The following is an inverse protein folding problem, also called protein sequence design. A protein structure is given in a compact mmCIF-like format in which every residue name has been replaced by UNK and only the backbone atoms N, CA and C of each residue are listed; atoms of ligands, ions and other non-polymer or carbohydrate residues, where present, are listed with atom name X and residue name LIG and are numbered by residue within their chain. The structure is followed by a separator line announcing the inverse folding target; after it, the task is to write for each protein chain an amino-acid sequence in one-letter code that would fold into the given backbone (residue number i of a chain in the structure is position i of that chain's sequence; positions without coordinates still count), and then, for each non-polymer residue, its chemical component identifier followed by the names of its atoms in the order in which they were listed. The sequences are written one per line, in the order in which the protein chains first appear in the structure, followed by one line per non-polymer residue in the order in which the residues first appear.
data_IF_281938549265
#
_entry.id   IF_281938549265
#
_cell.length_a   1.000
_cell.length_b   1.000
_cell.length_c   1.000
_cell.angle_alpha   90.00
_cell.angle_beta   90.00
_cell.angle_gamma   90.00
#
_symmetry.space_group_name_H-M   'P 1'
#
loop_
_entity.id
_entity.type
_entity.pdbx_description
1 polymer ?
#
# COMPACT_ATOMS: atom_id res chain seq x y z
N UNK A 1 -6.84 3.64 -4.67
CA UNK A 1 -5.86 2.67 -4.85
C UNK A 1 -5.25 2.16 -6.34
N UNK A 2 -5.47 3.37 -7.53
CA UNK A 2 -5.07 2.95 -8.39
C UNK A 2 -3.43 2.39 -8.74
N UNK A 3 -3.07 3.14 -8.00
CA UNK A 3 -1.10 3.08 -8.15
C UNK A 3 -0.52 2.12 -7.39
N UNK A 4 -1.48 1.11 -7.00
CA UNK A 4 -1.15 -0.38 -6.05
C UNK A 4 -1.86 -1.42 -7.24
N UNK A 5 -3.00 -1.09 -7.92
CA UNK A 5 -3.40 -1.83 -8.88
C UNK A 5 -2.90 -1.92 -10.26
N UNK A 6 -1.92 -0.81 -10.59
CA UNK A 6 -1.13 -0.74 -11.75
C UNK A 6 -0.18 -0.14 -10.90
N UNK A 7 1.08 -0.56 -11.09
CA UNK A 7 2.20 0.03 -10.77
C UNK A 7 3.02 0.56 -11.72
N UNK A 8 3.31 1.94 -11.96
CA UNK A 8 4.22 2.27 -13.68
C UNK A 8 5.78 1.77 -13.81
N UNK A 9 5.92 1.54 -12.52
CA UNK A 9 7.43 0.87 -12.37
C UNK A 9 7.84 -0.18 -11.37
N UNK A 10 9.04 -1.28 -11.49
CA UNK A 10 9.52 -2.30 -10.97
C UNK A 10 10.08 -1.55 -9.22
N UNK A 11 10.73 -0.63 -9.31
CA UNK A 11 11.18 -0.05 -8.04
C UNK A 11 10.05 0.42 -7.58
N UNK A 12 8.98 1.08 -7.77
CA UNK A 12 7.71 1.78 -6.98
C UNK A 12 7.01 0.52 -6.83
N UNK A 13 6.80 -0.90 -7.70
CA UNK A 13 6.36 -2.00 -6.93
C UNK A 13 7.07 -2.61 -5.62
N UNK A 14 8.13 -2.93 -5.49
CA UNK A 14 9.05 -2.91 -4.41
C UNK A 14 9.17 -2.50 -3.04
N UNK A 15 8.92 -1.05 -3.21
CA UNK A 15 8.48 -0.18 -2.00
C UNK A 15 7.24 -0.40 -1.85
N UNK A 16 6.12 -0.18 -2.59
CA UNK A 16 4.84 -0.98 -1.97
C UNK A 16 5.23 -2.22 -1.11
N UNK A 17 5.47 -3.32 -2.08
CA UNK A 17 5.38 -4.06 -1.38
C UNK A 17 6.05 -4.65 0.16
N UNK A 18 7.27 -3.59 0.38
CA UNK A 18 8.05 -3.66 1.66
C UNK A 18 6.73 -3.03 2.80
N UNK A 19 5.67 -2.07 2.08
CA UNK A 19 4.96 -1.48 3.19
C UNK A 19 3.77 -2.09 2.96
N UNK A 20 3.33 -2.95 2.30
CA UNK A 20 2.24 -4.06 2.09
C UNK A 20 0.93 -2.83 1.70
N UNK A 21 0.17 -2.83 1.00
CA UNK A 21 -1.11 -2.64 0.36
C UNK A 21 -1.66 -1.79 1.58
N UNK A 22 -1.61 -0.32 1.23
CA UNK A 22 -1.96 0.83 2.52
C UNK A 22 -3.20 0.40 2.80
N UNK A 23 -4.07 0.74 3.58
CA UNK A 23 -5.13 0.79 4.13
C UNK A 23 -5.54 2.56 4.67
N UNK A 24 -4.67 3.04 5.14
CA UNK A 24 -5.02 4.38 6.36
C UNK A 24 -4.15 5.28 5.07
N UNK A 25 -4.82 6.46 5.67
CA UNK A 25 -3.76 7.46 5.49
C UNK A 25 -2.83 8.13 6.10
N UNK A 26 -1.61 8.45 5.51
CA UNK A 26 -0.08 8.32 6.19
C UNK A 26 -0.03 10.03 6.59
N UNK A 27 0.66 10.47 7.82
CA UNK A 27 0.66 11.25 7.92
C UNK A 27 2.45 11.48 8.38
N UNK A 28 3.71 12.01 7.88
CA UNK A 28 5.24 12.21 7.99
C UNK A 28 5.30 12.70 9.53
N UNK A 29 4.32 13.55 9.73
CA UNK A 29 4.76 13.82 11.41
C UNK A 29 3.84 13.31 12.52
N UNK A 30 2.88 12.17 11.88
CA UNK A 30 2.33 11.38 12.26
C UNK A 30 2.80 10.70 13.76
N UNK A 31 2.26 10.22 14.81
CA UNK A 31 3.06 9.38 16.18
C UNK A 31 3.41 7.84 14.99
N UNK A 32 4.62 7.60 15.03
CA UNK A 32 4.93 6.59 14.59
C UNK A 32 4.45 4.86 15.21
N UNK A 33 4.07 3.99 14.23
CA UNK A 33 3.51 2.64 15.03
C UNK A 33 4.81 2.48 15.45
N UNK A 34 4.88 1.17 16.41
CA UNK A 34 5.85 0.60 17.06
C UNK A 34 6.62 -0.52 16.79
N UNK A 35 5.66 -1.15 15.96
CA UNK A 35 6.16 -2.38 14.73
C UNK A 35 7.00 -2.17 14.11
N UNK A 36 6.96 -1.15 13.06
CA UNK A 36 7.27 -0.73 11.38
C UNK A 36 7.67 0.73 11.18
N UNK A 37 7.41 1.35 12.50
CA UNK A 37 7.36 2.37 12.37
C UNK A 37 6.68 3.62 11.16
N UNK A 38 5.93 3.02 10.98
CA UNK A 38 4.43 3.52 9.57
C UNK A 38 3.46 4.46 10.94
N UNK A 39 3.27 5.67 9.90
CA UNK A 39 2.04 5.95 10.76
C UNK A 39 0.88 6.04 9.70
N UNK A 40 -0.33 5.67 10.67
CA UNK A 40 -1.35 5.59 10.29
C UNK A 40 -2.88 6.81 11.17
N UNK A 41 -3.32 7.99 10.28
CA UNK A 41 -4.49 8.58 10.66
C UNK A 41 -5.70 7.45 10.39
N UNK A 42 -6.57 7.07 11.78
CA UNK A 42 -8.01 6.47 12.01
C UNK A 42 -8.68 7.53 11.30
N UNK A 43 -8.94 8.47 11.79
CA UNK A 43 -10.29 9.25 11.58
C UNK A 43 -9.65 10.73 11.30
N UNK A 44 -10.61 11.55 10.38
CA UNK A 44 -10.56 13.12 9.57
C UNK A 44 -11.48 13.65 9.96
N UNK A 45 -11.24 14.83 10.73
CA UNK A 45 -12.43 15.67 11.08
C UNK A 45 -12.43 16.60 9.98
N UNK A 46 -13.55 17.14 9.46
CA UNK A 46 -14.01 18.09 8.62
C UNK A 46 -14.05 19.71 9.14
N UNK A 47 -13.84 20.34 9.09
CA UNK A 47 -14.48 21.43 9.36
C UNK A 47 -15.70 22.13 8.60
N UNK A 48 -15.48 21.69 7.64
CA UNK A 48 -16.67 22.34 6.58
C UNK A 48 -18.03 21.86 7.23
N UNK A 49 -18.08 20.62 7.45
CA UNK A 49 -19.14 19.54 7.77
C UNK A 49 -20.10 19.37 9.18
N UNK A 50 -18.89 19.65 10.48
CA UNK A 50 -18.31 19.28 11.61
C UNK A 50 -18.54 18.04 11.60
N UNK A 51 -18.35 17.09 10.79
CA UNK A 51 -18.33 15.54 10.74
C UNK A 51 -16.93 15.09 10.69
N UNK A 52 -16.77 14.20 11.88
CA UNK A 52 -15.57 12.85 11.59
C UNK A 52 -15.90 11.82 10.59
N UNK A 53 -14.86 11.17 10.12
CA UNK A 53 -15.26 10.32 8.81
C UNK A 53 -13.30 9.56 9.23
N UNK A 54 -14.09 8.13 8.69
CA UNK A 54 -12.84 6.88 8.27
C UNK A 54 -11.72 7.62 7.39
N UNK A 55 -10.54 7.45 7.68
CA UNK A 55 -9.19 7.83 7.40
C UNK A 55 -8.96 6.60 6.55
N UNK A 56 -9.86 5.54 6.08
CA UNK A 56 -9.30 4.28 5.09
C UNK A 56 -9.54 5.10 3.57
N UNK A 57 -8.42 4.53 3.21
CA UNK A 57 -8.21 4.60 1.52
C UNK A 57 -9.40 3.93 1.05
N UNK A 58 -9.63 4.91 -0.07
CA UNK A 58 -10.93 3.87 -1.09
C UNK A 58 -10.73 3.06 -1.68
N UNK A 59 -11.32 1.91 -1.62
CA UNK A 59 -10.71 0.40 -2.40
C UNK A 59 -9.78 -0.38 -1.57
N UNK A 60 -9.37 0.30 -0.15
CA UNK A 60 -8.60 -0.42 1.01
C UNK A 60 -9.30 -1.70 1.23
N UNK A 61 -8.75 -2.55 1.05
CA UNK A 61 -8.89 -3.95 1.43
C UNK A 61 -8.25 -4.45 2.70
N UNK A 62 -8.94 -5.34 3.61
CA UNK A 62 -8.56 -6.17 4.96
C UNK A 62 -8.84 -7.53 5.14
N UNK A 63 -8.03 -8.07 6.29
CA UNK A 63 -7.68 -9.27 6.26
C UNK A 63 -7.78 -10.18 5.04
N UNK A 64 -8.28 -11.59 4.78
CA UNK A 64 -8.29 -12.60 3.89
C UNK A 64 -7.93 -11.75 2.25
N UNK A 65 -8.43 -10.47 2.12
CA UNK A 65 -8.57 -10.06 0.58
C UNK A 65 -7.05 -8.87 0.70
N UNK A 66 -6.60 -8.75 1.84
CA UNK A 66 -5.47 -8.21 1.71
C UNK A 66 -4.51 -8.92 1.37
N UNK A 67 -4.57 -10.16 2.12
CA UNK A 67 -3.38 -11.15 1.99
C UNK A 67 -3.23 -11.50 0.63
N UNK A 68 -4.33 -11.75 -0.19
CA UNK A 68 -4.24 -12.40 -1.08
C UNK A 68 -4.06 -11.20 -2.40
N UNK A 69 -4.85 -10.06 -2.36
CA UNK A 69 -3.74 -8.54 -3.10
C UNK A 69 -2.38 -8.76 -2.88
N UNK A 70 -1.88 -9.05 -1.42
CA UNK A 70 -0.73 -8.90 -1.27
C UNK A 70 0.52 -9.68 -2.03
N UNK A 71 0.01 -10.74 -2.12
CA UNK A 71 0.20 -12.22 -2.28
C UNK A 71 0.63 -12.28 -4.23
N UNK A 72 -0.35 -11.53 -4.51
CA UNK A 72 -0.54 -11.23 -6.03
C UNK A 72 0.26 -10.56 -6.42
N UNK A 73 0.64 -9.31 -5.73
CA UNK A 73 1.37 -8.50 -6.19
C UNK A 73 2.91 -9.03 -6.01
N UNK A 74 3.37 -9.68 -5.05
CA UNK A 74 4.53 -10.50 -4.32
C UNK A 74 4.97 -11.31 -6.04
N UNK A 75 4.23 -11.95 -6.40
CA UNK A 75 3.91 -13.14 -7.48
C UNK A 75 4.01 -12.11 -9.06
N UNK A 76 3.63 -11.05 -9.14
CA UNK A 76 3.93 -10.26 -10.24
C UNK A 76 5.30 -9.71 -10.33
N UNK A 77 5.91 -9.48 -8.91
CA UNK A 77 7.27 -9.00 -9.11
C UNK A 77 8.11 -10.02 -9.30
N UNK A 78 7.87 -11.16 -8.81
CA UNK A 78 8.63 -12.15 -9.44
C UNK A 78 9.00 -12.36 -10.34
N UNK A 79 7.61 -12.62 -11.19
CA UNK A 79 7.24 -12.67 -12.62
C UNK A 79 8.49 -11.54 -13.22
N UNK A 80 8.42 -10.12 -12.79
CA UNK A 80 9.29 -9.12 -13.51
C UNK A 80 10.74 -8.94 -13.62
N UNK A 81 10.96 -10.23 -12.26
CA UNK A 81 12.43 -10.26 -12.12
C UNK A 81 12.74 -11.27 -12.99
N UNK A 82 12.11 -12.81 -12.72
CA UNK A 82 12.78 -13.33 -13.71
C UNK A 82 12.63 -13.25 -15.61
N UNK A 83 11.67 -12.08 -16.00
CA UNK A 83 11.63 -11.78 -17.37
C UNK A 83 12.72 -11.33 -17.85
N UNK A 84 13.92 -10.23 -16.23
CA UNK A 84 15.08 -10.19 -16.91
C UNK A 84 16.31 -11.12 -16.82
N UNK A 85 16.28 -12.36 -16.51
CA UNK A 85 17.43 -12.92 -16.35
C UNK A 85 17.74 -13.79 -17.88
N UNK A 86 15.99 -14.07 -18.57
CA UNK A 86 15.97 -14.91 -20.11
C UNK A 86 16.63 -13.67 -21.39
N UNK A 87 17.35 -12.59 -20.70
CA UNK A 87 17.51 -11.77 -21.82
C UNK A 87 19.15 -11.16 -21.85
N UNK A 88 19.87 -12.08 -20.59
CA UNK A 88 21.17 -11.94 -20.31
C UNK A 88 21.75 -13.00 -20.83
N UNK A 89 21.67 -13.82 -21.44
CA UNK A 89 22.26 -14.92 -22.42
C UNK A 89 22.69 -14.69 -24.00
#
# INVERSE_FOLDING_TARGET
MKGVQEPDCKAELRRLLAKGPPIWVEDKYGFPLPDNGDTHVVALWFSSTNEEKSAKLHGAVEGDEREKLWSELKELLQAMEDDKEEVRD
#
